data_IF_113080520040
#
_entry.id   IF_113080520040
#
_cell.length_a   1.000
_cell.length_b   1.000
_cell.length_c   1.000
_cell.angle_alpha   90.00
_cell.angle_beta   90.00
_cell.angle_gamma   90.00
#
_symmetry.space_group_name_H-M   'P 1'
#
loop_
_entity.id
_entity.type
_entity.pdbx_description
1 polymer ?
#
# COMPACT_ATOMS: atom_id res chain seq x y z
N UNK A 1 -3.31 -22.48 16.78
CA UNK A 1 -4.28 -22.16 15.17
C UNK A 1 -4.45 -20.72 15.60
N UNK A 2 -4.45 -20.07 14.26
CA UNK A 2 -4.22 -18.90 14.20
C UNK A 2 -5.73 -17.58 13.81
N UNK A 3 -6.04 -17.14 14.32
CA UNK A 3 -7.01 -15.98 13.96
C UNK A 3 -7.19 -14.49 13.85
N UNK A 4 -7.86 -13.58 13.42
CA UNK A 4 -7.77 -12.51 12.96
C UNK A 4 -8.35 -11.85 14.30
N UNK A 5 -7.65 -10.56 14.72
CA UNK A 5 -7.89 -10.07 15.98
C UNK A 5 -7.59 -8.51 15.34
N UNK A 6 -8.85 -7.47 15.52
CA UNK A 6 -8.55 -6.09 15.23
C UNK A 6 -8.06 -5.53 16.94
N UNK A 7 -7.23 -4.71 17.22
CA UNK A 7 -6.40 -4.03 17.86
C UNK A 7 -6.35 -2.66 17.66
N UNK A 8 -6.66 -1.54 18.23
CA UNK A 8 -6.53 -0.36 18.66
C UNK A 8 -5.28 0.12 18.38
N UNK A 9 -4.55 0.90 17.77
CA UNK A 9 -3.07 1.25 18.06
C UNK A 9 -2.58 2.74 17.73
N UNK A 10 -2.65 4.19 18.21
CA UNK A 10 -2.03 3.61 19.53
C UNK A 10 -3.97 3.42 20.60
N UNK A 11 -4.06 2.80 21.48
CA UNK A 11 -5.12 3.07 22.62
C UNK A 11 -5.65 4.10 22.29
N UNK A 12 -7.32 4.12 22.25
CA UNK A 12 -7.36 5.76 22.40
C UNK A 12 -7.34 6.68 21.12
N UNK A 13 -6.72 5.94 20.13
CA UNK A 13 -6.59 6.51 18.90
C UNK A 13 -7.65 6.64 17.69
N UNK A 14 -8.57 5.47 17.99
CA UNK A 14 -9.71 5.27 16.87
C UNK A 14 -9.17 4.61 15.34
N UNK A 15 -7.78 4.42 15.61
CA UNK A 15 -7.35 3.50 14.16
C UNK A 15 -7.52 2.34 14.94
N UNK A 16 -7.91 1.44 13.62
CA UNK A 16 -7.95 -0.34 14.51
C UNK A 16 -7.37 -0.60 13.28
N UNK A 17 -6.74 -1.92 13.89
CA UNK A 17 -5.48 -2.37 12.00
C UNK A 17 -5.81 -4.28 12.99
N UNK A 18 -5.99 -4.85 11.37
CA UNK A 18 -6.46 -6.35 11.84
C UNK A 18 -5.07 -7.03 11.83
N UNK A 19 -4.78 -8.18 12.65
CA UNK A 19 -3.37 -8.71 13.06
C UNK A 19 -4.18 -10.59 12.99
N UNK A 20 -3.35 -11.36 12.09
CA UNK A 20 -3.08 -12.60 12.14
C UNK A 20 -2.48 -12.65 13.61
N UNK A 21 -3.51 -13.67 14.30
CA UNK A 21 -2.47 -14.00 15.78
C UNK A 21 -3.01 -15.20 16.25
N UNK A 22 -1.98 -15.74 16.94
CA UNK A 22 -2.06 -17.24 17.37
C UNK A 22 -2.36 -17.54 19.00
N UNK A 23 -3.02 -18.14 19.79
CA UNK A 23 -2.87 -18.47 20.90
C UNK A 23 -1.74 -19.11 21.04
N UNK A 24 -1.12 -18.69 22.29
CA UNK A 24 -0.11 -19.48 22.90
C UNK A 24 0.08 -19.63 24.47
N UNK A 25 -0.28 -20.52 25.15
CA UNK A 25 -0.36 -20.81 26.49
C UNK A 25 1.21 -20.58 26.98
N UNK A 26 1.65 -20.01 27.89
CA UNK A 26 2.59 -19.83 28.56
C UNK A 26 2.12 -20.26 29.76
N UNK A 27 2.20 -21.39 30.73
CA UNK A 27 1.81 -21.16 32.40
C UNK A 27 0.16 -20.79 32.30
N UNK A 28 0.00 -20.15 33.40
CA UNK A 28 -1.27 -19.72 33.34
C UNK A 28 -1.65 -18.47 32.65
N UNK A 29 -0.81 -17.91 32.05
CA UNK A 29 -1.10 -16.36 30.64
C UNK A 29 -1.46 -17.38 29.46
N UNK A 30 -2.11 -16.77 29.24
CA UNK A 30 -2.79 -16.74 27.39
C UNK A 30 -2.20 -15.71 26.98
N UNK A 31 -0.98 -15.92 25.59
CA UNK A 31 -0.17 -14.97 25.16
C UNK A 31 -1.05 -14.76 23.12
N UNK A 32 -1.34 -13.71 23.26
CA UNK A 32 -1.63 -13.49 21.99
C UNK A 32 -0.17 -13.50 21.25
N UNK A 33 0.30 -14.28 20.36
CA UNK A 33 1.59 -14.11 19.50
C UNK A 33 0.50 -13.79 18.19
N UNK A 34 0.95 -12.31 17.93
CA UNK A 34 1.03 -11.56 16.89
C UNK A 34 1.89 -12.24 15.48
N UNK A 35 1.01 -12.73 14.55
CA UNK A 35 1.61 -13.84 13.01
C UNK A 35 2.15 -12.85 12.16
N UNK A 36 1.56 -11.70 11.60
CA UNK A 36 1.48 -10.70 10.79
C UNK A 36 0.30 -10.02 10.96
N UNK A 37 0.54 -8.11 10.55
CA UNK A 37 -0.23 -7.37 10.07
C UNK A 37 -1.11 -7.97 8.69
N UNK A 38 -2.35 -7.59 8.83
CA UNK A 38 -2.96 -7.65 8.03
C UNK A 38 -3.33 -6.20 7.29
N UNK A 39 -3.92 -5.33 7.74
CA UNK A 39 -4.50 -4.07 7.36
C UNK A 39 -5.26 -3.09 8.90
N UNK A 40 -5.30 -1.70 8.39
CA UNK A 40 -6.24 -1.08 8.69
C UNK A 40 -7.44 -1.85 8.40
N UNK A 41 -8.57 -1.67 9.87
CA UNK A 41 -9.48 -3.16 10.31
C UNK A 41 -10.56 -1.98 9.34
N UNK A 42 -11.51 -2.63 8.66
CA UNK A 42 -12.53 -1.99 7.89
C UNK A 42 -13.89 -1.93 8.67
N UNK A 43 -13.83 -2.90 9.84
CA UNK A 43 -15.07 -3.24 10.53
C UNK A 43 -15.57 -2.21 11.70
N UNK A 44 -14.68 -1.56 11.96
CA UNK A 44 -14.30 -0.63 12.95
C UNK A 44 -13.91 0.86 12.38
N UNK A 45 -15.31 1.52 12.11
CA UNK A 45 -15.13 3.09 11.53
C UNK A 45 -14.83 3.50 12.76
N UNK A 46 -14.20 4.96 13.00
CA UNK A 46 -13.83 5.86 14.10
C UNK A 46 -15.29 6.50 14.08
N UNK A 47 -16.16 5.95 15.02
CA UNK A 47 -16.68 6.54 16.08
C UNK A 47 -17.69 5.93 17.21
N UNK A 48 -16.93 6.99 18.34
CA UNK A 48 -17.61 5.89 20.01
C UNK A 48 -19.18 5.49 19.92
N UNK A 49 -19.66 4.40 20.13
CA UNK A 49 -20.31 4.38 21.90
C UNK A 49 -20.55 2.61 21.66
N UNK A 50 -21.31 2.68 22.70
CA UNK A 50 -21.97 0.98 23.31
C UNK A 50 -21.13 0.20 23.83
N UNK A 51 -20.69 -0.22 24.84
CA UNK A 51 -21.05 -0.97 26.29
C UNK A 51 -21.78 -2.37 25.44
N UNK A 52 -21.57 -3.59 25.93
CA UNK A 52 -21.56 -4.90 25.40
C UNK A 52 -21.40 -6.02 25.98
N UNK A 53 -21.36 -6.28 27.37
CA UNK A 53 -21.17 -7.32 27.95
C UNK A 53 -21.66 -8.43 26.93
N UNK A 54 -20.95 -9.72 27.04
CA UNK A 54 -21.46 -11.35 26.51
C UNK A 54 -20.06 -12.30 26.77
N UNK A 55 -20.41 -12.95 27.81
CA UNK A 55 -19.13 -14.17 27.88
C UNK A 55 -20.02 -15.18 27.56
N UNK A 56 -19.12 -15.88 26.69
CA UNK A 56 -19.71 -17.51 26.57
C UNK A 56 -18.67 -19.00 27.01
N UNK A 57 -18.78 -19.63 27.15
CA UNK A 57 -18.35 -20.68 28.02
C UNK A 57 -17.04 -21.34 27.60
N UNK A 58 -16.22 -21.79 28.50
CA UNK A 58 -15.43 -22.30 28.69
C UNK A 58 -15.58 -24.33 28.14
N UNK A 59 -14.41 -24.69 27.22
CA UNK A 59 -14.37 -26.11 27.27
C UNK A 59 -13.01 -26.54 27.29
N UNK A 60 -12.86 -27.05 27.82
CA UNK A 60 -11.42 -27.89 28.09
C UNK A 60 -11.26 -28.72 26.53
N UNK A 61 -9.52 -28.38 26.47
CA UNK A 61 -9.11 -29.48 25.20
C UNK A 61 -7.58 -29.40 25.25
N UNK A 62 -7.39 -30.56 25.76
CA UNK A 62 -5.82 -31.11 25.67
C UNK A 62 -4.70 -30.53 25.54
N UNK A 63 -3.72 -30.29 25.97
CA UNK A 63 -2.15 -29.61 25.54
C UNK A 63 -1.46 -30.79 24.40
N UNK A 64 -1.08 -29.75 23.32
CA UNK A 64 0.34 -30.18 22.52
C UNK A 64 1.46 -29.67 23.01
N UNK A 65 2.37 -30.61 23.07
CA UNK A 65 4.08 -30.40 23.69
C UNK A 65 3.89 -29.64 22.73
N UNK A 66 5.36 -29.00 23.31
CA UNK A 66 6.43 -27.72 23.07
C UNK A 66 6.86 -27.94 21.85
N UNK A 67 6.70 -27.63 20.36
CA UNK A 67 7.59 -27.64 19.18
C UNK A 67 8.56 -26.70 19.47
N UNK A 68 9.34 -26.97 19.41
CA UNK A 68 11.27 -25.95 19.52
C UNK A 68 10.73 -25.10 18.72
N UNK A 69 11.49 -23.91 18.55
CA UNK A 69 11.26 -22.69 17.64
C UNK A 69 12.29 -22.73 16.42
N UNK A 70 11.68 -23.11 15.12
CA UNK A 70 12.29 -23.06 13.99
C UNK A 70 13.42 -21.82 14.09
N UNK A 71 14.88 -21.90 13.68
CA UNK A 71 15.52 -20.71 13.65
C UNK A 71 14.36 -19.93 12.33
N UNK A 72 14.88 -18.75 12.97
CA UNK A 72 13.99 -17.77 12.21
C UNK A 72 15.01 -17.23 11.17
N UNK A 73 14.23 -16.96 9.86
CA UNK A 73 14.79 -16.98 8.58
C UNK A 73 14.86 -15.53 8.94
N UNK A 74 16.49 -14.57 8.39
CA UNK A 74 17.48 -13.42 8.75
C UNK A 74 17.41 -13.24 7.41
N UNK A 75 17.25 -11.95 7.35
CA UNK A 75 17.95 -11.13 5.91
C UNK A 75 19.31 -10.59 6.58
N UNK A 76 20.45 -10.93 5.34
CA UNK A 76 21.53 -10.92 5.85
C UNK A 76 21.94 -9.47 6.33
N UNK A 77 23.08 -9.57 7.12
CA UNK A 77 23.95 -8.72 8.51
C UNK A 77 22.10 -7.88 9.37
N UNK A 78 21.69 -8.80 9.63
CA UNK A 78 20.32 -8.52 10.08
C UNK A 78 19.88 -8.99 11.52
N UNK A 79 20.17 -9.00 12.53
CA UNK A 79 19.23 -9.47 13.71
C UNK A 79 18.19 -10.01 13.97
N UNK A 80 17.14 -9.25 13.43
CA UNK A 80 15.74 -8.85 13.24
C UNK A 80 15.01 -9.92 12.33
N UNK A 81 13.82 -10.90 12.58
CA UNK A 81 13.49 -11.86 11.71
C UNK A 81 13.06 -11.25 10.46
N UNK A 82 13.40 -11.60 9.18
CA UNK A 82 12.71 -11.23 8.16
C UNK A 82 10.93 -11.06 8.37
N UNK A 83 10.41 -11.88 8.70
CA UNK A 83 9.22 -11.68 8.91
C UNK A 83 8.80 -10.24 9.86
N UNK A 84 9.35 -9.85 10.41
CA UNK A 84 9.09 -9.07 11.66
C UNK A 84 8.76 -8.13 11.08
N UNK A 85 10.64 -7.54 9.88
CA UNK A 85 10.62 -6.54 9.49
C UNK A 85 9.60 -6.07 8.66
N UNK A 86 9.14 -6.99 7.35
CA UNK A 86 8.15 -7.45 7.09
C UNK A 86 6.78 -6.82 7.55
N UNK A 87 6.37 -7.49 8.66
CA UNK A 87 5.33 -6.32 9.93
C UNK A 87 5.60 -5.11 9.92
N UNK A 88 6.51 -4.71 9.82
CA UNK A 88 6.52 -2.89 10.69
C UNK A 88 6.56 -2.50 9.42
N UNK A 89 7.20 -2.70 7.92
CA UNK A 89 7.04 -2.03 6.87
C UNK A 89 5.48 -2.31 6.82
N UNK A 90 4.86 -3.26 6.68
CA UNK A 90 3.33 -3.25 6.58
C UNK A 90 2.74 -2.52 7.63
N UNK A 91 2.38 -2.16 8.63
CA UNK A 91 1.95 -1.26 9.84
C UNK A 91 2.19 0.41 9.38
N UNK A 92 3.70 0.54 9.00
CA UNK A 92 4.30 1.92 8.99
C UNK A 92 3.23 2.41 7.53
N UNK A 93 3.63 1.72 6.45
CA UNK A 93 2.93 1.93 5.13
C UNK A 93 0.85 1.73 5.15
N UNK A 94 0.59 0.83 5.66
CA UNK A 94 -0.66 0.89 6.69
C UNK A 94 -1.11 2.16 7.43
N UNK A 95 -0.43 3.38 7.86
CA UNK A 95 -0.26 4.60 8.25
C UNK A 95 -0.12 4.46 9.93
N UNK A 96 0.55 3.70 10.71
CA UNK A 96 1.15 3.50 11.77
C UNK A 96 2.42 4.63 12.73
N UNK A 97 2.50 5.37 12.62
CA UNK A 97 4.10 6.32 12.83
C UNK A 97 4.60 5.60 13.74
N UNK A 98 6.13 5.71 13.87
CA UNK A 98 7.09 4.81 14.37
C UNK A 98 7.41 4.46 15.63
N UNK A 99 6.54 5.69 16.35
CA UNK A 99 6.72 5.48 18.07
C UNK A 99 5.96 4.24 18.37
N UNK A 100 4.50 4.54 17.68
CA UNK A 100 2.93 3.35 17.70
C UNK A 100 3.56 1.93 17.13
N UNK A 101 4.71 1.90 16.49
CA UNK A 101 5.14 0.62 15.81
C UNK A 101 6.47 -0.05 16.99
N UNK A 102 7.17 1.04 17.49
CA UNK A 102 7.74 0.83 18.31
C UNK A 102 7.19 0.20 19.50
N UNK A 103 6.17 0.95 20.47
CA UNK A 103 5.21 0.23 21.45
C UNK A 103 4.43 -1.01 21.07
N UNK A 104 3.97 -1.64 19.79
CA UNK A 104 3.71 -2.99 19.19
C UNK A 104 5.03 -3.51 19.54
N UNK A 105 5.73 -3.73 19.17
CA UNK A 105 7.24 -4.42 19.10
C UNK A 105 7.85 -4.64 20.44
N UNK A 106 7.68 -3.65 21.16
CA UNK A 106 8.12 -4.02 22.54
C UNK A 106 6.80 -4.79 23.60
N UNK A 107 5.76 -4.33 23.34
CA UNK A 107 5.11 -4.99 23.56
C UNK A 107 4.56 -6.64 23.19
N UNK A 108 4.85 -7.15 21.79
CA UNK A 108 4.47 -8.30 21.36
C UNK A 108 5.47 -8.89 21.23
N UNK A 109 6.64 -8.24 21.03
CA UNK A 109 7.73 -9.50 21.01
C UNK A 109 8.59 -8.55 21.80
N UNK A 110 9.46 -8.56 22.70
CA UNK A 110 10.23 -7.75 23.54
C UNK A 110 11.10 -7.25 23.52
N UNK A 111 10.67 -6.24 22.18
CA UNK A 111 11.88 -6.14 20.98
C UNK A 111 11.81 -4.26 21.64
N UNK A 112 12.91 -4.23 22.46
CA UNK A 112 13.16 -2.11 22.39
C UNK A 112 13.88 -1.61 21.59
N UNK A 113 13.66 -1.39 20.44
CA UNK A 113 14.43 -0.84 19.48
C UNK A 113 14.26 0.74 19.44
N UNK A 114 15.13 1.19 18.63
CA UNK A 114 14.49 2.77 18.70
C UNK A 114 14.10 3.11 17.50
N UNK A 115 13.11 4.31 17.34
CA UNK A 115 12.82 4.70 16.07
C UNK A 115 13.22 4.40 15.14
N UNK A 116 14.74 4.77 15.39
CA UNK A 116 15.63 5.09 13.89
C UNK A 116 15.92 3.60 13.54
N UNK A 117 15.69 2.73 14.08
CA UNK A 117 16.02 1.42 13.84
C UNK A 117 15.18 1.14 12.38
N UNK A 118 13.41 1.11 12.96
CA UNK A 118 12.76 1.06 12.08
C UNK A 118 12.16 2.14 10.96
N UNK A 119 12.99 3.32 10.68
CA UNK A 119 12.97 4.12 9.87
C UNK A 119 14.64 3.61 9.07
N UNK A 120 15.10 3.06 9.44
CA UNK A 120 15.96 2.31 8.54
C UNK A 120 15.45 1.33 8.16
N UNK A 121 15.07 0.44 8.58
CA UNK A 121 14.29 -0.11 7.67
C UNK A 121 13.18 -0.01 6.62
N UNK A 122 12.57 1.13 6.88
CA UNK A 122 11.73 1.89 6.17
C UNK A 122 12.25 2.05 4.57
N UNK A 123 13.88 2.94 4.98
CA UNK A 123 14.34 3.48 4.23
C UNK A 123 14.88 2.43 3.30
N UNK A 124 16.03 1.39 3.98
CA UNK A 124 16.42 0.73 3.12
C UNK A 124 15.23 -0.23 2.28
N UNK A 125 14.22 -1.21 2.97
CA UNK A 125 13.33 -1.68 2.37
C UNK A 125 12.29 -1.53 1.15
N UNK A 126 12.08 -0.17 1.32
CA UNK A 126 11.18 1.18 -0.03
C UNK A 126 11.72 0.90 -1.44
N UNK A 127 13.91 0.87 -1.00
CA UNK A 127 14.54 0.92 -1.91
C UNK A 127 14.67 -0.39 -2.73
N UNK A 128 14.68 -1.49 -1.89
CA UNK A 128 14.46 -2.96 -2.37
C UNK A 128 13.27 -2.78 -3.08
N UNK A 129 11.70 -2.77 -2.98
CA UNK A 129 10.59 -2.17 -3.27
C UNK A 129 10.11 -1.88 -4.53
N UNK A 130 11.49 -0.47 -4.68
CA UNK A 130 11.39 0.55 -6.23
C UNK A 130 11.68 -0.55 -6.81
N UNK A 131 13.19 -1.44 -6.35
CA UNK A 131 14.07 -1.98 -7.16
C UNK A 131 13.25 -3.14 -7.68
N UNK A 132 12.55 -4.48 -6.88
CA UNK A 132 11.49 -5.31 -7.54
C UNK A 132 10.68 -4.83 -8.85
N UNK A 133 9.91 -3.67 -8.23
CA UNK A 133 8.87 -3.30 -9.39
C UNK A 133 9.41 -2.69 -10.52
N UNK A 134 10.51 -1.84 -10.40
CA UNK A 134 10.99 -1.29 -11.26
C UNK A 134 10.59 -1.54 -12.91
N UNK A 135 10.83 -2.76 -13.11
CA UNK A 135 10.38 -2.95 -14.66
C UNK A 135 8.68 -3.43 -14.99
N UNK A 136 7.95 -3.66 -13.88
CA UNK A 136 6.84 -3.95 -14.16
C UNK A 136 5.86 -3.24 -14.59
N UNK A 137 5.45 -3.51 -15.82
CA UNK A 137 4.30 -2.71 -17.20
C UNK A 137 3.29 -2.87 -16.78
N UNK A 138 1.76 -2.23 -16.06
CA UNK A 138 0.71 -2.40 -15.71
C UNK A 138 0.12 -2.74 -17.60
N UNK A 139 -0.70 -3.59 -17.72
CA UNK A 139 -2.21 -3.35 -18.82
C UNK A 139 -3.21 -2.67 -18.35
N UNK A 140 -2.66 -1.68 -18.57
CA UNK A 140 -4.02 -0.72 -18.49
C UNK A 140 -5.03 -0.08 -19.34
N UNK A 141 -5.97 0.59 -19.21
CA UNK A 141 -6.79 1.32 -19.92
C UNK A 141 -6.41 2.43 -21.08
N UNK A 142 -7.30 3.06 -21.50
CA UNK A 142 -6.71 4.21 -22.63
C UNK A 142 -7.23 5.87 -21.74
N UNK A 143 -8.33 5.37 -20.62
CA UNK A 143 -8.19 6.61 -19.97
C UNK A 143 -7.52 6.64 -18.62
N UNK A 144 -7.34 8.17 -18.24
CA UNK A 144 -6.39 8.16 -17.09
C UNK A 144 -7.57 9.11 -16.40
N UNK A 145 -7.22 9.41 -15.15
CA UNK A 145 -7.23 10.70 -14.42
C UNK A 145 -5.93 11.27 -13.92
N UNK A 146 -5.55 12.28 -13.76
CA UNK A 146 -4.67 13.25 -13.07
C UNK A 146 -5.43 14.47 -12.34
N UNK A 147 -4.51 14.38 -10.81
CA UNK A 147 -5.22 15.58 -9.49
C UNK A 147 -3.85 15.50 -8.95
N UNK A 148 -4.03 17.32 -8.61
CA UNK A 148 -2.95 17.26 -7.62
C UNK A 148 -4.00 17.64 -6.01
N UNK A 149 -2.44 17.08 -5.05
CA UNK A 149 -2.81 17.80 -4.01
C UNK A 149 -1.81 18.24 -3.31
N UNK A 150 -2.08 18.81 -1.97
CA UNK A 150 -0.70 19.79 -0.95
C UNK A 150 -0.97 18.99 0.25
N UNK A 151 0.04 19.03 0.84
CA UNK A 151 0.03 19.64 2.23
C UNK A 151 1.28 20.67 2.65
N UNK A 152 1.23 20.96 4.06
CA UNK A 152 1.68 21.80 4.71
C UNK A 152 2.70 21.18 5.41
N UNK A 153 3.89 21.27 5.22
CA UNK A 153 4.75 21.30 6.11
C UNK A 153 5.91 22.46 6.86
N UNK A 154 5.48 22.49 7.88
CA UNK A 154 5.31 24.07 8.43
C UNK A 154 5.29 24.77 7.64
N UNK A 155 6.16 25.80 7.08
CA UNK A 155 5.86 27.18 6.31
C UNK A 155 5.57 27.25 4.31
N UNK A 156 5.97 25.90 4.38
CA UNK A 156 6.41 25.43 3.18
C UNK A 156 4.80 24.28 2.49
N UNK A 157 4.16 24.16 1.48
CA UNK A 157 3.47 23.70 0.24
C UNK A 157 4.53 22.41 -0.41
N UNK A 158 3.73 21.61 -0.06
CA UNK A 158 4.33 19.76 -0.77
C UNK A 158 3.32 19.59 -1.64
N UNK A 159 3.42 20.16 -3.24
CA UNK A 159 2.69 19.33 -3.81
C UNK A 159 2.52 17.58 -4.68
N UNK A 160 1.52 16.66 -4.10
CA UNK A 160 1.45 15.81 -5.14
C UNK A 160 1.03 15.57 -6.02
N UNK A 161 0.96 15.20 -7.22
CA UNK A 161 1.01 14.63 -8.28
C UNK A 161 0.52 13.52 -8.93
N UNK A 162 -0.95 13.33 -9.02
CA UNK A 162 -0.98 11.45 -9.61
C UNK A 162 -1.78 11.38 -10.33
N UNK A 163 -1.47 10.22 -11.64
CA UNK A 163 -2.56 9.77 -12.41
C UNK A 163 -2.82 8.17 -11.74
N UNK A 164 -3.95 8.14 -12.08
CA UNK A 164 -4.31 6.74 -12.48
C UNK A 164 -5.31 6.51 -13.55
N UNK A 165 -4.88 5.22 -13.67
CA UNK A 165 -5.86 4.20 -15.07
C UNK A 165 -7.72 3.93 -13.88
N UNK A 166 -8.06 4.48 -14.93
CA UNK A 166 -9.57 3.64 -14.62
C UNK A 166 -10.08 2.55 -14.83
N UNK A 167 -9.40 1.98 -15.73
CA UNK A 167 -9.79 0.50 -15.82
C UNK A 167 -9.60 0.18 -14.61
N UNK A 168 -8.52 0.28 -14.14
CA UNK A 168 -7.55 -1.14 -12.88
C UNK A 168 -7.19 -0.55 -11.69
N UNK A 169 -7.59 0.80 -11.42
CA UNK A 169 -7.11 1.64 -10.27
C UNK A 169 -5.57 1.31 -10.10
N UNK A 170 -4.96 1.08 -11.21
CA UNK A 170 -3.31 1.47 -11.26
C UNK A 170 -2.62 2.56 -11.38
N UNK A 171 -2.73 2.90 -9.91
CA UNK A 171 -1.93 4.55 -9.93
C UNK A 171 -0.08 4.03 -10.70
N UNK A 172 -0.42 5.15 -12.24
CA UNK A 172 1.04 5.14 -12.67
C UNK A 172 2.03 5.78 -12.49
N UNK A 173 1.70 6.83 -12.37
CA UNK A 173 2.88 7.72 -11.14
C UNK A 173 2.73 8.88 -10.14
N UNK A 174 3.14 9.36 -9.53
CA UNK A 174 3.35 9.82 -8.38
C UNK A 174 4.53 11.30 -8.38
N UNK A 175 4.42 12.23 -8.75
CA UNK A 175 5.53 13.03 -8.39
C UNK A 175 5.46 14.32 -7.41
N UNK A 176 6.59 14.72 -6.80
CA UNK A 176 6.38 15.13 -5.75
C UNK A 176 7.08 16.37 -5.55
N UNK A 177 6.97 17.47 -5.78
CA UNK A 177 7.38 19.11 -6.07
C UNK A 177 6.56 19.62 -4.55
N UNK A 178 7.49 21.05 -4.70
CA UNK A 178 7.52 22.38 -3.99
C UNK A 178 6.69 23.63 -5.51
N UNK A 179 6.66 23.07 -6.25
CA UNK A 179 5.75 23.64 -7.16
C UNK A 179 4.83 23.34 -7.69
N UNK A 180 4.41 24.20 -7.87
CA UNK A 180 2.53 24.11 -8.99
C UNK A 180 2.26 24.59 -10.25
N UNK A 181 3.07 23.95 -10.81
CA UNK A 181 3.27 24.27 -12.73
C UNK A 181 3.65 23.38 -13.29
N UNK A 182 3.16 23.62 -14.65
CA UNK A 182 3.44 23.04 -16.01
C UNK A 182 4.17 22.23 -16.48
N UNK A 183 5.44 22.26 -15.75
CA UNK A 183 6.82 21.39 -15.43
C UNK A 183 6.73 20.21 -14.50
N UNK A 184 6.02 20.23 -13.64
CA UNK A 184 5.95 19.33 -12.31
C UNK A 184 4.30 18.26 -13.55
N UNK A 185 3.10 19.08 -14.01
CA UNK A 185 2.83 17.95 -14.50
C UNK A 185 3.36 17.31 -16.04
N UNK A 186 4.26 17.69 -16.25
CA UNK A 186 4.80 17.57 -17.49
C UNK A 186 5.60 16.00 -17.00
N UNK A 187 5.91 16.24 -16.19
CA UNK A 187 7.09 15.17 -15.75
C UNK A 187 6.34 13.94 -14.69
N UNK A 188 5.24 14.59 -14.76
CA UNK A 188 3.74 13.47 -14.70
C UNK A 188 3.45 12.83 -15.49
N UNK A 189 2.71 12.98 -16.71
CA UNK A 189 2.78 12.78 -17.66
C UNK A 189 3.85 11.85 -18.44
N UNK A 190 4.75 12.37 -18.20
CA UNK A 190 5.86 11.81 -18.34
C UNK A 190 6.16 10.35 -18.48
N UNK A 191 6.31 10.40 -16.80
CA UNK A 191 6.09 9.37 -15.91
C UNK A 191 4.68 8.40 -16.06
N UNK A 192 4.10 8.94 -16.02
CA UNK A 192 2.85 7.87 -16.22
C UNK A 192 2.61 7.17 -17.80
N UNK A 193 3.46 7.68 -18.89
CA UNK A 193 3.25 7.39 -20.37
C UNK A 193 4.53 5.80 -20.13
N UNK A 194 5.50 6.43 -19.64
CA UNK A 194 6.55 5.52 -19.48
C UNK A 194 6.24 3.90 -18.99
N UNK A 195 5.78 4.08 -17.40
CA UNK A 195 4.75 2.58 -16.75
C UNK A 195 3.78 2.55 -17.53
N UNK A 196 3.21 2.81 -17.98
CA UNK A 196 2.20 2.19 -18.97
C UNK A 196 2.75 1.73 -20.51
N UNK A 197 4.04 2.17 -20.94
CA UNK A 197 4.39 2.36 -21.88
C UNK A 197 3.51 2.37 -23.28
N UNK A 198 2.47 3.05 -22.94
CA UNK A 198 1.90 3.97 -24.22
C UNK A 198 1.12 5.44 -23.80
N UNK A 199 0.66 6.27 -24.38
CA UNK A 199 0.03 7.70 -23.96
C UNK A 199 -1.80 6.79 -23.69
N UNK A 200 -2.35 7.85 -23.32
CA UNK A 200 -4.04 7.40 -22.47
C UNK A 200 -4.47 8.09 -24.48
N UNK A 201 -5.98 7.34 -24.99
CA UNK A 201 -6.57 8.47 -25.86
C UNK A 201 -7.45 9.48 -24.75
N UNK A 202 -7.83 9.23 -23.37
CA UNK A 202 -8.57 10.21 -22.39
C UNK A 202 -7.60 10.80 -21.49
N UNK A 203 -7.31 11.77 -21.14
CA UNK A 203 -7.06 12.27 -20.07
C UNK A 203 -7.90 13.29 -19.21
N UNK A 204 -8.28 12.79 -18.13
CA UNK A 204 -9.42 13.87 -17.49
C UNK A 204 -8.30 14.34 -15.99
N UNK A 205 -8.81 15.55 -16.01
CA UNK A 205 -8.06 16.85 -14.91
C UNK A 205 -9.06 17.35 -14.33
N UNK A 206 -8.46 18.26 -13.62
CA UNK A 206 -9.05 19.72 -12.56
C UNK A 206 -9.06 20.31 -13.92
N UNK A 207 -9.53 21.84 -13.49
CA UNK A 207 -9.23 23.11 -14.28
C UNK A 207 -7.87 23.94 -14.49
N UNK A 208 -6.89 22.87 -13.68
CA UNK A 208 -5.70 24.02 -13.64
C UNK A 208 -4.55 24.06 -14.61
N UNK A 209 -4.58 25.29 -15.53
CA UNK A 209 -4.02 25.28 -16.95
C UNK A 209 -2.68 24.60 -16.98
N UNK A 210 -2.19 24.35 -15.64
CA UNK A 210 -0.73 23.51 -15.78
C UNK A 210 -1.04 21.96 -16.61
N UNK A 211 -1.68 21.11 -16.72
CA UNK A 211 -2.25 20.30 -17.24
C UNK A 211 -2.76 20.64 -18.54
N UNK A 212 -3.10 21.51 -19.68
CA UNK A 212 -3.63 21.74 -20.54
C UNK A 212 -1.80 22.01 -21.11
N UNK A 213 -0.82 22.68 -21.04
CA UNK A 213 0.35 22.85 -21.43
C UNK A 213 1.36 21.23 -21.14
N UNK A 214 1.05 20.37 -20.13
CA UNK A 214 1.71 18.81 -19.85
C UNK A 214 0.94 17.74 -21.06
N UNK A 215 0.11 18.16 -21.25
CA UNK A 215 -0.60 17.38 -22.05
C UNK A 215 -0.66 17.46 -23.21
N UNK A 216 -0.67 18.48 -23.73
CA UNK A 216 0.03 18.90 -25.03
C UNK A 216 1.36 18.49 -25.70
N UNK A 217 2.32 19.00 -24.87
CA UNK A 217 3.30 18.80 -24.68
C UNK A 217 4.17 17.41 -24.60
N UNK A 218 3.62 16.43 -23.70
CA UNK A 218 4.08 15.22 -23.56
C UNK A 218 2.95 14.12 -24.87
N UNK A 219 1.84 14.14 -24.83
CA UNK A 219 1.00 13.44 -25.52
C UNK A 219 0.02 13.66 -26.74
N UNK A 220 0.33 15.38 -27.57
CA UNK A 220 0.08 15.79 -28.29
C UNK A 220 -1.70 15.69 -28.88
N UNK A 221 -1.64 15.80 -30.32
CA UNK A 221 -3.28 14.96 -30.65
C UNK A 221 -3.85 13.94 -30.40
N UNK A 222 -3.03 12.85 -30.18
CA UNK A 222 -3.35 11.56 -29.92
C UNK A 222 -4.32 11.72 -28.00
N UNK A 223 -3.97 12.39 -27.71
CA UNK A 223 -5.34 12.49 -26.52
C UNK A 223 -6.02 13.23 -26.16
N UNK A 224 -7.47 13.08 -26.16
CA UNK A 224 -8.55 14.42 -25.95
C UNK A 224 -8.30 14.73 -24.12
N UNK A 225 -8.20 15.36 -24.06
CA UNK A 225 -7.75 16.39 -22.67
C UNK A 225 -9.69 16.72 -22.29
N UNK A 226 -9.81 16.12 -21.11
CA UNK A 226 -11.56 16.41 -20.80
C UNK A 226 -10.87 17.44 -19.16
N UNK A 227 -11.51 18.51 -19.38
CA UNK A 227 -11.51 19.60 -18.07
C UNK A 227 -12.70 19.39 -17.36
N UNK A 228 -12.43 19.10 -16.22
CA UNK A 228 -14.00 19.27 -15.68
C UNK A 228 -13.63 18.69 -13.97
N UNK A 229 -14.92 18.93 -13.25
CA UNK A 229 -14.66 18.87 -11.83
C UNK A 229 -14.87 16.85 -12.11
N UNK A 230 -14.49 16.15 -10.51
CA UNK A 230 -14.41 14.86 -10.18
C UNK A 230 -16.20 14.61 -10.46
N UNK A 231 -16.98 15.88 -9.81
CA UNK A 231 -18.73 15.59 -9.89
C UNK A 231 -18.96 15.99 -11.45
N UNK A 232 -18.94 16.52 -12.32
CA UNK A 232 -19.29 16.77 -13.27
C UNK A 232 -19.52 15.89 -14.54
N UNK A 233 -18.17 15.01 -14.55
CA UNK A 233 -17.79 13.91 -15.93
C UNK A 233 -18.56 12.78 -15.40
N UNK A 234 -19.37 12.95 -14.93
CA UNK A 234 -19.77 11.56 -14.36
C UNK A 234 -21.17 10.96 -15.02
N UNK A 235 -20.89 11.45 -16.59
CA UNK A 235 -21.87 11.22 -17.58
C UNK A 235 -21.27 9.54 -18.43
N UNK A 236 -20.21 9.50 -18.09
CA UNK A 236 -19.42 8.23 -18.74
C UNK A 236 -18.75 7.11 -18.15
N UNK A 237 -19.32 6.91 -16.62
CA UNK A 237 -18.99 5.64 -15.83
C UNK A 237 -17.85 5.84 -15.82
N UNK A 238 -16.38 6.99 -15.55
CA UNK A 238 -15.27 6.81 -15.18
C UNK A 238 -15.32 7.81 -13.53
N UNK A 239 -14.54 7.18 -12.67
CA UNK A 239 -14.93 7.41 -11.29
C UNK A 239 -13.34 8.08 -10.69
N UNK A 240 -13.54 9.64 -10.71
CA UNK A 240 -12.49 10.21 -10.06
C UNK A 240 -11.97 10.31 -8.50
N UNK A 241 -13.73 9.58 -8.12
CA UNK A 241 -13.14 8.87 -6.32
C UNK A 241 -11.88 8.01 -6.52
N UNK A 242 -11.30 7.45 -7.01
CA UNK A 242 -10.45 6.88 -6.56
C UNK A 242 -9.41 7.41 -6.28
N UNK A 243 -9.01 8.08 -7.47
CA UNK A 243 -7.50 9.42 -6.54
C UNK A 243 -8.06 10.22 -5.56
N UNK A 244 -9.18 10.64 -5.51
CA UNK A 244 -9.59 11.55 -4.19
C UNK A 244 -9.33 10.78 -2.72
N UNK A 245 -10.08 9.54 -3.04
CA UNK A 245 -9.28 8.39 -1.84
C UNK A 245 -8.20 8.10 -1.41
N UNK A 246 -7.30 8.08 -2.60
CA UNK A 246 -5.84 7.88 -2.70
C UNK A 246 -5.26 9.35 -1.95
N UNK A 247 -5.67 10.56 -2.23
CA UNK A 247 -5.47 11.94 -1.53
C UNK A 247 -5.69 11.79 0.02
N UNK A 248 -7.12 11.57 0.06
CA UNK A 248 -7.32 11.61 1.39
C UNK A 248 -6.35 10.48 2.37
N UNK A 249 -6.00 9.60 1.62
CA UNK A 249 -4.87 8.82 2.62
C UNK A 249 -4.06 8.81 2.59
N UNK A 250 -3.20 9.73 1.86
CA UNK A 250 -1.85 11.18 1.42
C UNK A 250 -1.88 11.55 2.89
N UNK A 251 -3.09 12.64 3.30
CA UNK A 251 -3.57 13.73 4.19
C UNK A 251 -3.64 13.26 5.61
N UNK A 252 -4.03 11.69 5.71
CA UNK A 252 -3.63 11.13 6.96
C UNK A 252 -2.38 11.16 7.13
N UNK A 253 -1.69 10.85 6.15
CA UNK A 253 0.09 10.48 6.81
C UNK A 253 0.97 11.55 7.25
N UNK A 254 0.31 13.48 6.66
CA UNK A 254 1.10 14.69 6.92
C UNK A 254 1.81 14.21 8.11
N UNK A 255 1.48 14.35 9.33
CA UNK A 255 2.41 13.76 10.23
C UNK A 255 3.38 12.91 10.56
N UNK A 256 3.32 12.10 9.34
CA UNK A 256 4.83 11.31 8.87
C UNK A 256 5.70 12.04 7.97
N UNK A 257 5.16 13.06 7.28
CA UNK A 257 6.04 13.73 6.51
C UNK A 257 6.56 14.75 7.39
N UNK A 258 5.72 15.44 7.78
CA UNK A 258 6.30 16.34 9.19
C UNK A 258 7.77 16.19 9.82
N UNK A 259 8.16 15.12 9.91
CA UNK A 259 9.38 14.84 10.57
C UNK A 259 10.74 14.96 9.66
N UNK A 260 10.41 14.57 8.32
CA UNK A 260 11.15 15.27 7.42
C UNK A 260 11.04 16.10 6.35
N UNK A 261 12.16 17.00 6.42
CA UNK A 261 12.72 18.15 5.90
C UNK A 261 13.17 18.34 4.89
N UNK A 262 13.51 16.86 4.30
CA UNK A 262 14.06 17.22 2.82
C UNK A 262 13.45 16.30 1.87
N UNK A 263 12.98 16.69 0.60
CA UNK A 263 12.45 16.52 -0.62
C UNK A 263 12.28 14.95 -1.07
N UNK A 264 14.14 14.63 -0.59
CA UNK A 264 14.00 12.83 -1.19
C UNK A 264 13.81 11.92 -0.51
N UNK A 265 13.66 12.39 0.86
CA UNK A 265 13.04 11.33 1.84
C UNK A 265 11.50 11.24 1.59
N UNK A 266 10.87 12.59 1.39
CA UNK A 266 9.07 12.48 1.01
C UNK A 266 9.28 11.63 -0.21
N UNK A 267 10.05 11.75 -1.17
CA UNK A 267 10.25 10.93 -2.50
C UNK A 267 10.15 9.88 -2.57
N UNK A 268 11.05 9.48 -1.81
CA UNK A 268 11.44 7.89 -1.00
C UNK A 268 9.97 7.52 -0.55
N UNK A 269 9.73 7.89 0.03
CA UNK A 269 8.65 7.28 1.04
C UNK A 269 6.92 7.39 0.35
N UNK A 270 6.82 8.55 -1.15
CA UNK A 270 5.63 8.25 -1.92
C UNK A 270 5.75 7.53 -2.63
N UNK A 271 6.77 7.27 -3.30
CA UNK A 271 7.19 5.78 -3.94
C UNK A 271 6.90 4.46 -3.05
N UNK A 272 7.45 4.36 -1.81
CA UNK A 272 7.25 3.31 -0.81
C UNK A 272 5.20 2.96 -0.81
N UNK A 273 4.53 4.20 -0.96
CA UNK A 273 3.42 4.40 -0.71
C UNK A 273 2.84 3.69 -1.68
N UNK A 274 3.48 4.41 -3.10
CA UNK A 274 2.82 3.96 -4.48
C UNK A 274 2.81 2.29 -5.13
N UNK A 275 4.06 1.83 -3.94
CA UNK A 275 4.61 0.38 -3.99
C UNK A 275 3.25 -0.09 -3.49
N UNK A 276 2.79 0.11 -2.21
CA UNK A 276 2.11 -0.33 -0.95
C UNK A 276 0.49 -0.23 -1.53
N UNK A 277 0.13 0.77 -2.19
CA UNK A 277 -1.18 0.78 -2.85
C UNK A 277 -1.28 -0.24 -4.17
N UNK A 278 -0.19 -0.37 -5.42
CA UNK A 278 -0.75 -0.92 -5.88
C UNK A 278 -0.68 -2.03 -6.00
N UNK A 279 0.34 -2.78 -5.26
CA UNK A 279 0.78 -4.21 -5.22
C UNK A 279 0.14 -4.87 -4.02
N UNK A 280 0.07 -3.79 -2.91
CA UNK A 280 -0.54 -4.48 -1.55
C UNK A 280 -1.62 -4.14 -0.61
N UNK A 281 -2.15 -3.56 -1.40
CA UNK A 281 -3.24 -2.77 -0.57
C UNK A 281 -4.74 -3.17 -1.98
N UNK A 282 -5.70 -3.99 -1.37
CA UNK A 282 -6.95 -4.13 -1.46
C UNK A 282 -7.85 -2.57 -2.00
N UNK A 283 -8.23 -2.59 -3.04
CA UNK A 283 -9.02 -1.56 -3.37
C UNK A 283 -10.41 -2.00 -4.11
N UNK A 284 -11.26 -1.55 -3.63
CA UNK A 284 -12.84 -2.11 -4.05
C UNK A 284 -12.92 -1.58 -5.29
N UNK A 285 -12.40 -0.37 -6.02
CA UNK A 285 -13.23 -0.45 -7.30
C UNK A 285 -11.98 -0.83 -8.30
N UNK A 286 -11.73 -1.66 -8.18
CA UNK A 286 -10.99 -3.00 -8.97
C UNK A 286 -11.32 -4.04 -8.32
N UNK A 287 -12.22 -4.48 -6.97
CA UNK A 287 -12.76 -5.72 -6.66
C UNK A 287 -12.26 -6.02 -5.71
N UNK A 288 -11.27 -5.53 -4.63
CA UNK A 288 -11.38 -6.02 -3.23
C UNK A 288 -9.73 -6.76 -3.67
N UNK A 289 -9.08 -6.36 -4.72
CA UNK A 289 -8.14 -6.73 -5.14
C UNK A 289 -6.81 -5.61 -5.09
N UNK A 290 -5.59 -5.73 -4.97
CA UNK A 290 -4.68 -4.59 -5.29
C UNK A 290 -4.84 -4.24 -6.85
N UNK A 291 -4.62 -3.07 -6.95
CA UNK A 291 -4.45 -2.85 -8.95
C UNK A 291 -3.46 -3.46 -9.41
N UNK A 292 -2.55 -3.56 -9.10
CA UNK A 292 -1.33 -4.67 -9.80
C UNK A 292 -1.61 -5.78 -10.35
N UNK A 293 -2.65 -6.63 -9.29
CA UNK A 293 -3.20 -7.85 -9.77
C UNK A 293 -4.40 -7.81 -10.99
N UNK A 294 -5.14 -7.03 -11.16
CA UNK A 294 -6.08 -6.15 -11.88
C UNK A 294 -5.19 -6.10 -12.83
N UNK A 295 -4.33 -5.08 -13.39
CA UNK A 295 -3.47 -4.70 -14.18
C UNK A 295 -2.66 -5.51 -14.59
N UNK A 296 -2.15 -6.91 -14.39
CA UNK A 296 -1.76 -7.81 -15.03
C UNK A 296 -2.13 -9.44 -14.42
N UNK A 297 -1.18 -10.28 -15.05
CA UNK A 297 -1.73 -11.84 -15.25
C UNK A 297 0.14 -12.51 -13.99
N UNK A 298 0.85 -11.49 -13.98
CA UNK A 298 2.33 -11.50 -13.16
C UNK A 298 2.74 -10.39 -12.70
N UNK A 299 2.82 -10.77 -10.89
CA UNK A 299 3.16 -9.31 -10.40
C UNK A 299 4.46 -9.98 -9.43
N UNK A 300 5.49 -8.95 -9.17
CA UNK A 300 7.02 -9.21 -8.87
C UNK A 300 6.50 -9.29 -7.14
N UNK A 301 5.55 -8.60 -6.56
CA UNK A 301 5.70 -9.16 -5.20
C UNK A 301 4.10 -9.09 -4.82
N UNK A 302 3.97 -9.68 -4.04
CA UNK A 302 2.24 -10.01 -3.02
C UNK A 302 2.77 -9.20 -1.78
N UNK A 303 3.52 -8.70 -1.08
CA UNK A 303 2.96 -7.97 -0.03
C UNK A 303 4.90 -8.03 0.64
N UNK A 304 4.96 -7.34 1.57
CA UNK A 304 6.47 -6.87 1.95
C UNK A 304 7.11 -8.32 2.70
N UNK A 305 6.82 -9.05 2.65
CA UNK A 305 7.39 -10.58 2.92
C UNK A 305 8.36 -11.25 1.48
N UNK A 306 7.82 -10.15 0.50
CA UNK A 306 8.26 -10.51 -0.58
C UNK A 306 9.26 -9.72 -1.00
N UNK A 307 9.64 -8.69 -0.04
CA UNK A 307 10.50 -7.56 -0.29
C UNK A 307 11.82 -7.68 0.67
N UNK A 308 11.35 -8.14 1.80
CA UNK A 308 12.41 -8.61 2.58
C UNK A 308 12.41 -10.00 2.83
N UNK A 309 13.19 -10.20 1.75
CA UNK A 309 13.55 -11.70 1.11
C UNK A 309 15.19 -12.24 2.34
N UNK A 310 14.99 -13.04 3.23
CA UNK A 310 15.58 -13.62 4.01
C UNK A 310 17.01 -14.37 3.33
N UNK A 311 18.35 -14.19 3.23
CA UNK A 311 19.24 -14.89 2.89
C UNK A 311 18.96 -16.64 2.41
N UNK A 312 19.69 -16.78 1.57
CA UNK A 312 19.31 -17.91 0.79
C UNK A 312 17.74 -18.00 0.52
N UNK A 313 16.86 -17.50 0.49
CA UNK A 313 15.26 -17.64 0.23
C UNK A 313 15.41 -16.83 -1.15
N UNK A 314 14.37 -18.19 -1.87
CA UNK A 314 14.38 -17.37 -3.30
C UNK A 314 13.37 -16.48 -3.56
N UNK A 315 13.83 -15.75 -4.57
CA UNK A 315 13.10 -14.54 -4.83
C UNK A 315 11.94 -15.00 -6.53
N UNK A 316 10.75 -14.75 -6.13
CA UNK A 316 9.54 -15.25 -6.76
C UNK A 316 8.56 -14.45 -7.88
N UNK A 317 8.17 -14.40 -8.78
CA UNK A 317 6.76 -13.71 -9.18
C UNK A 317 5.90 -14.58 -8.95
N UNK A 318 4.77 -13.76 -9.23
CA UNK A 318 3.77 -14.47 -8.81
C UNK A 318 2.65 -14.62 -10.50
N UNK A 319 1.80 -15.67 -10.24
CA UNK A 319 1.37 -15.75 -11.58
C UNK A 319 -0.33 -15.41 -10.47
N UNK A 320 -0.75 -14.43 -11.35
CA UNK A 320 -2.24 -13.91 -10.95
C UNK A 320 -3.35 -15.01 -11.34
N UNK A 321 -4.31 -15.36 -10.49
CA UNK A 321 -5.39 -16.09 -11.51
C UNK A 321 -6.94 -15.38 -10.44
N UNK A 322 -7.52 -14.55 -10.90
CA UNK A 322 -9.27 -13.86 -10.39
C UNK A 322 -10.03 -14.90 -10.41
N UNK A 323 -10.53 -14.78 -9.63
CA UNK A 323 -11.84 -16.34 -9.47
C UNK A 323 -13.12 -14.91 -9.08
N UNK A 324 -14.29 -14.57 -10.03
CA UNK A 324 -15.27 -13.68 -9.51
C UNK A 324 -15.94 -14.09 -8.29
N UNK A 325 -16.27 -13.43 -7.02
CA UNK A 325 -17.15 -14.14 -6.35
C UNK A 325 -18.82 -14.06 -6.73
N UNK A 326 -19.14 -14.92 -6.40
CA UNK A 326 -21.19 -14.90 -6.86
C UNK A 326 -21.52 -14.14 -5.81
N UNK A 327 -21.56 -12.96 -6.18
CA UNK A 327 -22.44 -11.92 -5.36
C UNK A 327 -24.00 -11.60 -5.52
N UNK A 328 -24.92 -11.40 -4.69
CA UNK A 328 -25.90 -11.21 -4.91
C UNK A 328 -26.26 -9.62 -4.82
N UNK A 329 -25.41 -9.11 -4.24
CA UNK A 329 -25.64 -7.60 -4.12
C UNK A 329 -25.55 -6.60 -5.66
N UNK A 330 -26.22 -5.65 -5.50
CA UNK A 330 -25.41 -4.58 -6.80
C UNK A 330 -24.25 -3.85 -6.01
N UNK A 331 -23.21 -4.18 -6.60
CA UNK A 331 -22.07 -3.31 -6.55
C UNK A 331 -20.83 -3.93 -7.19
N UNK A 332 -19.85 -3.02 -7.41
CA UNK A 332 -18.41 -3.47 -8.30
C UNK A 332 -18.31 -5.18 -7.92
N UNK A 333 -17.82 -5.57 -8.87
CA UNK A 333 -17.47 -7.14 -8.79
C UNK A 333 -15.95 -7.38 -7.54
N UNK A 334 -16.51 -8.52 -7.11
CA UNK A 334 -15.50 -8.83 -5.84
C UNK A 334 -14.47 -10.37 -6.38
N UNK A 335 -13.20 -10.11 -6.71
CA UNK A 335 -12.53 -11.20 -6.93
C UNK A 335 -11.94 -12.08 -5.79
N UNK A 336 -11.60 -12.81 -5.37
CA UNK A 336 -10.40 -14.09 -5.49
C UNK A 336 -9.27 -14.17 -5.59
N UNK A 337 -8.37 -13.71 -5.52
CA UNK A 337 -6.88 -13.81 -6.23
C UNK A 337 -6.35 -15.14 -5.51
N UNK A 338 -5.97 -15.75 -6.32
CA UNK A 338 -4.92 -17.30 -6.34
C UNK A 338 -3.75 -16.61 -6.88
N UNK A 339 -2.31 -16.35 -5.93
CA UNK A 339 -0.96 -16.36 -6.58
C UNK A 339 -0.13 -17.06 -5.84
N UNK A 340 0.24 -17.86 -7.57
CA UNK A 340 1.28 -18.66 -7.69
C UNK A 340 2.49 -18.52 -7.84
N UNK A 341 3.51 -18.73 -7.36
CA UNK A 341 5.09 -18.17 -7.41
C UNK A 341 5.17 -18.98 -8.50
N UNK A 342 6.10 -18.06 -9.59
CA UNK A 342 7.32 -18.80 -10.35
C UNK A 342 8.54 -18.37 -10.24
N UNK A 343 9.21 -19.14 -11.03
CA UNK A 343 10.74 -18.47 -11.06
C UNK A 343 11.37 -17.32 -11.41
N UNK A 344 11.67 -16.00 -10.96
CA UNK A 344 12.20 -14.63 -11.50
C UNK A 344 12.73 -15.15 -12.78
N UNK A 345 12.75 -14.65 -13.69
CA UNK A 345 13.75 -15.18 -14.89
C UNK A 345 14.70 -13.98 -14.10
N UNK A 346 16.10 -14.70 -14.22
CA UNK A 346 17.11 -13.75 -14.09
C UNK A 346 17.30 -13.36 -15.76
N UNK A 347 17.41 -12.24 -15.67
CA UNK A 347 17.28 -11.68 -17.48
C UNK A 347 19.13 -11.29 -16.97
N UNK A 348 20.22 -12.05 -16.80
CA UNK A 348 21.63 -12.23 -17.12
C UNK A 348 22.03 -10.48 -18.16
N UNK A 349 21.90 -9.87 -17.55
CA UNK A 349 22.44 -8.53 -18.25
C UNK A 349 23.19 -8.82 -19.75
N UNK A 350 22.86 -8.64 -20.62
CA UNK A 350 22.88 -8.55 -22.33
C UNK A 350 24.03 -7.50 -22.25
#
# INVERSE_FOLDING_TARGET
>A
MSFIRAKEIPPGSGNWYDYEVETIHKGNKVIQKHIRYIGKSSLRSSHSTLSGKGAIPHTAVTSPTPVAPEKSARVNKMKTPAKLIASALGMYYGGMPLDAIQQQFRQDHDLDMSESTYWNWVKRFTKEAIRQCKDFKPDVGDTWVADETYMKLGDKAIYFWDVIDTKTNYLLASHVSFSRGAREARILMRLAAQRAGKTPKIIITDKLGSYIVAIEDEFGADTKHIQGSPFKTVFSGESTAEIERFHKTLEQRTKVFEKFKDIASIKLLTNGWLINYNFFKQNEGCGNIPPAQAASKVVPVKDWNDVVIPEGAPDFDYKVSLHRRKSVKKGYPVFDAKLMPIKRETKESA
#
